data_IF_929317727931
#
_entry.id   IF_929317727931
#
_cell.length_a   1.000
_cell.length_b   1.000
_cell.length_c   1.000
_cell.angle_alpha   90.00
_cell.angle_beta   90.00
_cell.angle_gamma   90.00
#
_symmetry.space_group_name_H-M   'P 1'
#
loop_
_entity.id
_entity.type
_entity.pdbx_description
1 polymer ?
#
# COMPACT_ATOMS: atom_id res chain seq x y z
N UNK A 1 -30.41 -34.65 41.05
CA UNK A 1 -29.02 -34.60 40.57
C UNK A 1 -27.89 -34.04 42.22
N UNK A 2 -27.35 -34.82 43.19
CA UNK A 2 -27.16 -34.33 44.00
C UNK A 2 -26.02 -32.99 44.11
N UNK A 3 -25.67 -32.56 44.82
CA UNK A 3 -24.69 -31.29 44.44
C UNK A 3 -23.37 -31.80 44.51
N UNK A 4 -22.83 -32.91 44.72
CA UNK A 4 -21.57 -32.97 44.58
C UNK A 4 -21.39 -33.30 42.96
N UNK A 5 -22.91 -34.23 42.21
CA UNK A 5 -22.61 -34.25 40.49
C UNK A 5 -22.83 -32.90 39.94
N UNK A 6 -23.23 -31.97 40.45
CA UNK A 6 -23.37 -30.83 39.82
C UNK A 6 -22.17 -30.19 39.76
N UNK A 7 -20.98 -29.85 40.79
CA UNK A 7 -19.54 -29.48 40.56
C UNK A 7 -18.91 -30.24 40.09
N UNK A 8 -18.92 -31.53 39.79
CA UNK A 8 -18.52 -32.61 38.77
C UNK A 8 -18.72 -32.40 37.07
N UNK A 9 -19.98 -31.79 37.10
CA UNK A 9 -20.45 -31.78 35.63
C UNK A 9 -20.01 -30.43 35.00
N UNK A 10 -19.42 -29.49 35.91
CA UNK A 10 -19.38 -27.88 35.81
C UNK A 10 -17.65 -28.30 35.29
N UNK A 11 -16.92 -28.88 35.97
CA UNK A 11 -15.37 -29.74 35.85
C UNK A 11 -15.40 -29.96 35.00
N UNK A 12 -15.60 -30.94 34.36
CA UNK A 12 -16.00 -31.62 33.13
C UNK A 12 -16.38 -30.52 31.96
N UNK A 13 -16.94 -29.53 31.25
CA UNK A 13 -17.22 -28.99 30.75
C UNK A 13 -16.56 -27.96 30.90
N UNK A 14 -15.52 -27.47 32.12
CA UNK A 14 -14.74 -26.44 31.42
C UNK A 14 -13.52 -26.81 31.18
N UNK A 15 -12.72 -28.20 31.54
CA UNK A 15 -11.80 -29.37 30.83
C UNK A 15 -11.96 -29.18 29.52
N UNK A 16 -13.18 -29.19 28.50
CA UNK A 16 -13.68 -29.65 27.36
C UNK A 16 -13.09 -28.25 26.97
N UNK A 17 -13.79 -27.37 27.27
CA UNK A 17 -13.52 -25.64 26.70
C UNK A 17 -12.51 -25.20 26.48
N UNK A 18 -11.99 -25.61 27.68
CA UNK A 18 -10.15 -25.13 27.62
C UNK A 18 -9.39 -26.09 26.93
N UNK A 19 -9.29 -27.43 26.67
CA UNK A 19 -8.88 -28.58 25.68
C UNK A 19 -9.19 -28.03 24.66
N UNK A 20 -10.10 -27.36 24.09
CA UNK A 20 -10.91 -27.18 22.53
C UNK A 20 -10.15 -25.64 21.70
N UNK A 21 -10.20 -24.38 23.16
CA UNK A 21 -9.79 -23.49 22.81
C UNK A 21 -7.83 -23.31 22.55
N UNK A 22 -7.13 -24.82 23.47
CA UNK A 22 -6.04 -24.66 23.13
C UNK A 22 -5.23 -25.70 21.74
N UNK A 23 -6.51 -26.26 21.84
CA UNK A 23 -6.49 -27.02 20.37
C UNK A 23 -6.52 -26.17 19.08
N UNK A 24 -7.72 -24.99 19.25
CA UNK A 24 -7.71 -24.44 18.33
C UNK A 24 -7.01 -23.42 17.65
N UNK A 25 -6.17 -23.06 19.44
CA UNK A 25 -5.53 -21.87 18.90
C UNK A 25 -3.83 -22.59 18.20
N UNK A 26 -3.57 -23.58 18.71
CA UNK A 26 -2.45 -24.48 17.92
C UNK A 26 -3.02 -24.97 16.51
N UNK A 27 -4.22 -25.00 16.17
CA UNK A 27 -4.49 -25.16 14.40
C UNK A 27 -4.12 -24.11 13.66
N UNK A 28 -4.63 -22.79 14.32
CA UNK A 28 -4.63 -21.45 13.87
C UNK A 28 -2.71 -21.07 13.59
N UNK A 29 -2.05 -21.92 14.42
CA UNK A 29 -0.46 -21.28 14.37
C UNK A 29 0.08 -22.42 13.19
N UNK A 30 -0.56 -23.37 13.12
CA UNK A 30 -0.43 -24.03 12.31
C UNK A 30 -0.40 -24.51 10.98
N UNK A 31 -0.79 -23.16 9.87
CA UNK A 31 -0.53 -22.89 8.56
C UNK A 31 1.01 -23.08 8.69
N UNK A 32 1.23 -24.64 7.84
CA UNK A 32 2.77 -24.05 7.22
C UNK A 32 3.07 -22.91 6.47
N UNK A 33 3.83 -22.31 6.98
CA UNK A 33 4.12 -21.14 6.13
C UNK A 33 5.38 -22.04 5.11
N UNK A 34 4.84 -22.49 3.94
CA UNK A 34 5.10 -23.08 2.76
C UNK A 34 6.79 -22.44 2.81
N UNK A 35 8.19 -22.96 3.02
CA UNK A 35 8.88 -23.05 3.16
C UNK A 35 8.82 -22.35 1.66
N UNK A 36 8.79 -21.04 1.68
CA UNK A 36 8.43 -20.18 -0.03
C UNK A 36 10.45 -20.02 -0.17
N UNK A 37 10.94 -21.03 -0.25
CA UNK A 37 12.13 -20.85 -1.23
C UNK A 37 11.91 -20.25 -2.82
N UNK A 38 10.67 -19.47 -3.03
CA UNK A 38 11.00 -18.58 -4.19
C UNK A 38 9.48 -17.84 -4.28
N UNK A 39 9.87 -16.75 -3.50
CA UNK A 39 9.19 -15.35 -3.52
C UNK A 39 9.87 -13.94 -3.52
N UNK A 40 11.17 -13.83 -3.98
CA UNK A 40 12.32 -12.58 -4.04
C UNK A 40 11.08 -12.14 -5.71
N UNK A 41 10.98 -13.06 -6.37
CA UNK A 41 11.05 -12.91 -8.23
C UNK A 41 8.84 -12.71 -7.97
N UNK A 42 8.34 -13.21 -7.43
CA UNK A 42 6.96 -12.95 -7.78
C UNK A 42 6.48 -11.78 -7.00
N UNK A 43 7.50 -11.39 -5.26
CA UNK A 43 6.58 -10.33 -5.06
C UNK A 43 6.84 -8.51 -5.56
N UNK A 44 7.30 -8.52 -7.00
CA UNK A 44 7.59 -7.60 -7.76
C UNK A 44 6.68 -6.96 -8.78
N UNK A 45 5.62 -8.04 -8.82
CA UNK A 45 4.95 -7.51 -10.45
C UNK A 45 4.03 -6.07 -10.47
N UNK A 46 3.26 -6.14 -9.26
CA UNK A 46 2.22 -4.91 -9.12
C UNK A 46 3.15 -3.33 -8.67
N UNK A 47 3.50 -3.51 -7.63
CA UNK A 47 4.40 -2.33 -7.38
C UNK A 47 5.56 -1.77 -9.04
N UNK A 48 6.09 -3.06 -9.58
CA UNK A 48 6.44 -2.76 -10.97
C UNK A 48 5.40 -2.05 -12.37
N UNK A 49 4.01 -2.44 -12.30
CA UNK A 49 3.09 -2.43 -13.33
C UNK A 49 2.90 -0.69 -12.61
N UNK A 50 2.82 0.12 -11.15
CA UNK A 50 2.18 1.09 -11.26
C UNK A 50 3.96 1.99 -11.47
N UNK A 51 4.64 1.13 -11.67
CA UNK A 51 6.16 1.95 -11.90
C UNK A 51 6.39 1.98 -13.28
N UNK A 52 5.88 1.19 -13.70
CA UNK A 52 6.10 0.88 -15.37
C UNK A 52 5.49 1.81 -16.51
N UNK A 53 4.35 3.12 -16.06
CA UNK A 53 3.30 3.19 -17.21
C UNK A 53 3.54 4.34 -17.88
N UNK A 54 4.62 5.21 -17.32
CA UNK A 54 5.80 6.41 -18.26
C UNK A 54 6.79 5.66 -18.91
N UNK A 55 6.20 4.96 -20.72
CA UNK A 55 6.74 4.54 -21.53
C UNK A 55 8.53 4.20 -21.20
N UNK A 56 9.35 4.15 -20.71
CA UNK A 56 10.57 3.79 -20.93
C UNK A 56 11.08 3.55 -19.82
N UNK A 57 10.70 3.11 -18.73
CA UNK A 57 11.56 2.94 -17.28
C UNK A 57 11.99 1.47 -17.20
N UNK A 58 12.61 0.59 -18.35
CA UNK A 58 13.94 -0.32 -17.79
C UNK A 58 13.64 -0.94 -16.67
N UNK A 59 13.23 -2.20 -16.62
CA UNK A 59 13.16 -3.22 -15.57
C UNK A 59 14.14 -3.33 -14.26
N UNK A 60 15.37 -2.90 -14.77
CA UNK A 60 16.50 -2.61 -14.10
C UNK A 60 16.39 -1.28 -13.03
N UNK A 61 15.66 -0.52 -13.65
CA UNK A 61 15.23 0.92 -12.48
C UNK A 61 14.71 0.64 -11.08
N UNK A 62 13.67 -0.45 -11.34
CA UNK A 62 13.05 -0.90 -9.91
C UNK A 62 13.53 -1.78 -9.25
N UNK A 63 14.53 -2.58 -9.45
CA UNK A 63 15.39 -3.79 -8.42
C UNK A 63 16.51 -2.43 -7.82
N UNK A 64 16.73 -1.10 -8.60
CA UNK A 64 17.57 -0.36 -7.54
C UNK A 64 16.44 0.84 -6.90
N UNK A 65 15.97 1.19 -6.75
CA UNK A 65 14.84 1.51 -6.20
C UNK A 65 13.93 0.74 -4.65
N UNK A 66 13.74 -0.45 -5.31
CA UNK A 66 13.61 -1.41 -4.45
C UNK A 66 14.83 -1.46 -2.75
N UNK A 67 16.13 -1.75 -3.73
CA UNK A 67 17.28 -1.79 -2.93
C UNK A 67 17.31 -0.23 -1.62
N UNK A 68 17.46 0.65 -2.82
CA UNK A 68 16.94 2.24 -1.87
C UNK A 68 16.10 1.95 -0.59
N UNK A 69 15.02 1.27 -1.02
CA UNK A 69 13.96 1.45 0.32
C UNK A 69 14.73 0.23 1.41
N UNK A 70 15.09 -0.89 1.19
CA UNK A 70 15.62 -1.84 1.61
C UNK A 70 17.01 -0.91 2.90
N UNK A 71 17.59 -0.63 2.03
CA UNK A 71 18.54 0.35 2.91
C UNK A 71 18.31 1.11 3.48
N UNK A 72 17.58 1.99 3.27
CA UNK A 72 16.97 3.20 4.16
C UNK A 72 15.87 2.11 5.37
N UNK A 73 15.46 1.47 5.31
CA UNK A 73 14.43 0.47 6.26
C UNK A 73 15.46 -0.20 7.54
N UNK A 74 16.54 -1.01 6.58
CA UNK A 74 17.34 -1.51 7.51
C UNK A 74 18.53 -0.33 8.56
N UNK A 75 19.07 0.53 7.64
CA UNK A 75 20.28 1.30 8.44
C UNK A 75 20.05 2.36 9.24
N UNK A 76 19.02 3.17 8.47
CA UNK A 76 18.49 4.16 9.23
C UNK A 76 17.24 4.19 10.72
N UNK A 77 16.27 2.67 10.45
CA UNK A 77 14.91 2.32 11.01
C UNK A 77 15.11 1.19 11.45
N UNK A 78 16.48 0.41 11.63
CA UNK A 78 16.67 -0.86 12.12
C UNK A 78 15.51 -1.70 12.17
N UNK A 79 14.47 -1.56 10.87
CA UNK A 79 13.52 -2.88 11.10
C UNK A 79 14.34 -4.02 11.18
N UNK A 80 13.05 -4.75 11.59
CA UNK A 80 13.45 -6.41 11.42
C UNK A 80 13.18 -6.87 10.05
N UNK A 81 14.13 -7.65 9.23
CA UNK A 81 13.51 -8.34 7.73
C UNK A 81 12.24 -8.96 7.86
N UNK A 82 11.46 -9.30 8.63
CA UNK A 82 9.98 -9.89 8.57
C UNK A 82 9.16 -8.29 8.53
N UNK A 83 9.15 -7.25 9.05
CA UNK A 83 8.56 -5.97 8.93
C UNK A 83 8.50 -5.45 7.45
N UNK A 84 9.99 -5.61 7.16
CA UNK A 84 10.85 -4.89 5.66
C UNK A 84 9.63 -6.14 4.84
N UNK A 85 9.87 -7.33 4.86
CA UNK A 85 8.94 -8.17 3.81
C UNK A 85 7.78 -7.76 4.10
N UNK A 86 6.95 -7.50 5.08
CA UNK A 86 5.70 -7.18 4.97
C UNK A 86 5.54 -5.71 4.11
N UNK A 87 6.11 -4.86 4.55
CA UNK A 87 6.12 -3.81 3.95
C UNK A 87 6.12 -3.45 2.38
N UNK A 88 7.51 -4.75 2.09
CA UNK A 88 7.02 -5.08 0.38
C UNK A 88 5.99 -5.64 0.08
N UNK A 89 5.77 -6.52 0.30
CA UNK A 89 4.00 -7.29 0.35
C UNK A 89 2.65 -6.45 0.64
N UNK A 90 2.54 -5.33 1.37
CA UNK A 90 1.27 -4.50 1.64
C UNK A 90 1.82 -3.86 -0.04
N UNK A 91 2.80 -3.03 -0.20
CA UNK A 91 3.34 -2.02 -1.33
C UNK A 91 2.85 -2.77 -2.79
N UNK A 92 2.57 -3.95 -2.75
CA UNK A 92 2.43 -5.45 -3.88
C UNK A 92 1.02 -5.18 -4.19
N UNK A 93 0.24 -5.30 -2.92
CA UNK A 93 -1.43 -5.88 -2.55
C UNK A 93 -1.89 -4.65 -2.34
N UNK A 94 -1.71 -3.16 -1.79
CA UNK A 94 -2.54 -2.54 -1.60
C UNK A 94 -2.79 -1.77 -2.44
N UNK A 95 -3.93 -0.28 -2.68
CA UNK A 95 -4.08 0.61 -3.55
C UNK A 95 -2.48 1.91 -2.71
N UNK A 96 -2.31 2.65 -3.72
CA UNK A 96 -1.94 3.95 -3.40
C UNK A 96 -2.91 4.85 -2.69
N UNK A 97 -2.76 5.37 -1.66
CA UNK A 97 -3.66 6.40 -1.22
C UNK A 97 -4.16 7.95 -2.38
N UNK A 98 -2.95 7.84 -3.02
CA UNK A 98 -3.63 8.66 -4.36
C UNK A 98 -2.20 8.60 -5.06
N UNK A 99 -2.68 8.89 -6.53
CA UNK A 99 -2.04 8.97 -7.77
C UNK A 99 -2.42 10.26 -8.61
N UNK A 100 -1.04 10.95 -9.16
CA UNK A 100 -1.61 12.24 -9.68
C UNK A 100 -0.32 11.61 -11.20
N UNK A 101 -1.27 11.87 -12.45
CA UNK A 101 -0.75 11.61 -13.88
C UNK A 101 -1.23 13.17 -14.36
N UNK A 102 0.22 13.50 -14.44
CA UNK A 102 0.00 15.30 -15.23
C UNK A 102 0.33 14.79 -16.86
N UNK A 103 -0.83 15.43 -17.62
CA UNK A 103 -0.76 15.06 -19.29
C UNK A 103 -0.78 16.20 -20.04
N UNK A 104 -0.29 16.17 -21.04
CA UNK A 104 -0.70 17.48 -21.92
C UNK A 104 -1.77 17.05 -22.73
N UNK A 105 -2.50 17.92 -23.36
CA UNK A 105 -3.82 17.55 -24.28
C UNK A 105 -4.26 18.45 -24.92
N UNK A 106 -4.78 19.13 -25.81
CA UNK A 106 -4.57 20.46 -26.78
C UNK A 106 -3.48 21.65 -26.21
N UNK A 107 -1.81 21.39 -25.87
CA UNK A 107 -1.22 22.02 -25.80
C UNK A 107 -1.30 22.96 -24.20
N UNK A 108 -2.51 22.35 -23.61
CA UNK A 108 -2.92 22.75 -22.47
C UNK A 108 -1.94 21.35 -21.16
N UNK A 109 -1.70 21.80 -20.14
CA UNK A 109 -1.57 20.95 -19.06
C UNK A 109 -2.67 20.56 -17.90
N UNK A 110 -3.07 19.42 -17.70
CA UNK A 110 -3.70 18.78 -17.03
C UNK A 110 -3.31 17.82 -15.93
N UNK A 111 -3.96 18.40 -14.69
CA UNK A 111 -3.66 16.69 -13.63
C UNK A 111 -4.74 16.01 -13.45
N UNK A 112 -4.53 14.71 -13.27
CA UNK A 112 -5.89 13.50 -13.14
C UNK A 112 -4.94 13.24 -11.45
N UNK A 113 -5.85 13.38 -10.62
CA UNK A 113 -5.92 13.04 -9.19
C UNK A 113 -6.70 11.94 -9.21
N UNK A 114 -5.86 10.54 -8.80
CA UNK A 114 -6.57 9.79 -7.82
C UNK A 114 -6.99 9.25 -6.65
N UNK A 115 -7.77 9.22 -5.36
CA UNK A 115 -7.60 9.52 -4.31
C UNK A 115 -8.52 8.19 -4.13
N UNK A 116 -7.40 7.60 -3.33
CA UNK A 116 -8.21 6.05 -2.41
C UNK A 116 -8.00 6.47 -1.08
N UNK A 117 -9.18 6.80 -0.68
CA UNK A 117 -9.87 6.88 1.02
C UNK A 117 -10.11 5.90 1.68
N UNK A 118 -9.46 4.84 2.26
CA UNK A 118 -9.92 3.75 3.30
C UNK A 118 -10.38 4.22 4.63
N UNK A 119 -10.66 5.69 4.72
CA UNK A 119 -11.46 6.09 6.18
C UNK A 119 -12.49 5.06 6.41
N UNK A 120 -12.81 5.35 8.04
CA UNK A 120 -13.87 4.74 8.84
C UNK A 120 -15.08 4.33 7.87
N UNK A 121 -15.38 5.25 6.88
CA UNK A 121 -16.56 4.76 6.33
C UNK A 121 -16.28 4.53 5.26
N UNK A 122 -15.47 3.55 4.82
CA UNK A 122 -15.17 2.77 3.56
C UNK A 122 -14.31 3.12 2.28
N UNK A 123 -14.27 2.70 1.43
CA UNK A 123 -13.37 2.84 0.36
C UNK A 123 -14.22 3.86 -0.68
N UNK A 124 -13.80 5.46 -0.07
CA UNK A 124 -13.97 6.55 -0.95
C UNK A 124 -12.96 6.69 -2.09
N UNK A 125 -13.31 6.22 -3.25
CA UNK A 125 -12.44 6.41 -4.14
C UNK A 125 -12.98 7.96 -5.18
N UNK A 126 -12.68 8.50 -5.28
CA UNK A 126 -12.50 9.75 -6.01
C UNK A 126 -11.64 10.35 -7.34
N UNK A 127 -11.85 10.79 -8.35
CA UNK A 127 -11.05 11.11 -9.35
C UNK A 127 -11.57 12.87 -9.50
N UNK A 128 -10.11 13.46 -9.40
CA UNK A 128 -10.29 14.80 -9.89
C UNK A 128 -9.37 15.49 -10.60
N UNK A 129 -10.13 16.18 -11.92
CA UNK A 129 -9.41 16.50 -13.19
C UNK A 129 -9.13 18.12 -12.84
N UNK A 130 -7.33 18.70 -13.10
CA UNK A 130 -7.43 19.61 -12.56
C UNK A 130 -6.73 20.50 -14.09
N UNK A 131 -6.84 21.29 -14.12
CA UNK A 131 -6.15 21.94 -15.77
C UNK A 131 -4.86 23.30 -14.67
N UNK A 132 -3.50 22.95 -15.04
CA UNK A 132 -2.91 23.90 -14.88
C UNK A 132 -2.95 24.66 -15.59
N UNK A 133 -2.36 25.81 -14.97
CA UNK A 133 -1.87 27.42 -15.77
C UNK A 133 -0.49 27.56 -15.69
N UNK A 134 0.10 28.54 -16.01
CA UNK A 134 1.34 28.68 -16.62
C UNK A 134 2.32 28.99 -15.43
N UNK A 135 2.05 29.04 -14.03
CA UNK A 135 2.62 28.71 -12.77
C UNK A 135 2.66 27.45 -12.16
N UNK A 136 2.01 26.22 -12.88
CA UNK A 136 1.81 24.70 -12.76
C UNK A 136 0.67 25.34 -11.17
N UNK A 137 -0.11 26.23 -11.52
CA UNK A 137 -0.91 25.93 -10.11
C UNK A 137 -2.21 25.22 -10.77
N UNK A 138 -2.81 24.28 -10.01
CA UNK A 138 -3.94 23.48 -10.34
C UNK A 138 -5.25 23.95 -9.84
N UNK A 139 -5.93 24.05 -10.83
CA UNK A 139 -7.17 24.39 -10.73
C UNK A 139 -8.69 23.55 -11.01
N UNK A 140 -9.45 22.99 -10.20
CA UNK A 140 -10.30 21.89 -10.40
C UNK A 140 -11.51 22.19 -11.52
N UNK A 141 -11.48 21.52 -12.41
CA UNK A 141 -12.27 21.12 -13.02
C UNK A 141 -13.26 20.28 -13.23
N UNK A 142 -13.15 19.13 -12.40
CA UNK A 142 -14.08 18.12 -12.51
C UNK A 142 -13.75 17.10 -11.42
N UNK A 143 -14.91 16.54 -10.51
CA UNK A 143 -14.41 15.60 -9.61
C UNK A 143 -15.72 14.30 -9.97
N UNK A 144 -15.09 13.29 -10.16
CA UNK A 144 -15.87 12.09 -10.49
C UNK A 144 -15.70 11.61 -8.79
N UNK A 145 -17.12 10.42 -8.57
CA UNK A 145 -16.72 9.73 -7.65
C UNK A 145 -18.02 8.13 -8.15
N UNK A 146 -17.92 8.14 -9.24
CA UNK A 146 -18.62 6.99 -10.14
C UNK A 146 -17.36 6.44 -11.37
N UNK A 147 -18.04 5.42 -12.30
CA UNK A 147 -17.62 4.88 -13.50
C UNK A 147 -15.95 5.40 -13.31
N UNK A 148 -14.79 5.64 -12.52
CA UNK A 148 -13.63 6.24 -12.21
C UNK A 148 -12.86 5.52 -13.35
N UNK A 149 -12.75 4.16 -13.92
CA UNK A 149 -12.42 3.17 -14.76
C UNK A 149 -12.38 4.20 -16.07
N UNK A 150 -13.91 4.01 -16.26
CA UNK A 150 -14.39 4.39 -18.02
C UNK A 150 -13.97 6.31 -17.89
N UNK A 151 -13.82 6.93 -16.87
CA UNK A 151 -13.75 8.20 -16.78
C UNK A 151 -12.11 8.81 -16.92
N UNK A 152 -11.62 7.76 -16.44
CA UNK A 152 -9.98 8.37 -16.83
C UNK A 152 -9.53 7.91 -17.99
N UNK A 153 -10.00 6.29 -18.43
CA UNK A 153 -9.76 6.24 -20.16
C UNK A 153 -10.06 7.40 -20.84
N UNK A 154 -11.40 7.41 -20.75
CA UNK A 154 -12.31 8.45 -21.47
C UNK A 154 -10.94 10.40 -21.59
N UNK A 155 -11.08 10.55 -20.51
CA UNK A 155 -9.97 11.48 -20.35
C UNK A 155 -8.59 11.85 -20.99
N UNK A 156 -7.90 10.62 -20.69
CA UNK A 156 -6.32 10.13 -20.70
C UNK A 156 -6.56 9.85 -22.82
N UNK A 157 -7.69 9.72 -23.40
CA UNK A 157 -7.90 9.43 -24.34
C UNK A 157 -6.99 10.39 -25.63
N UNK A 158 -5.86 10.33 -26.14
CA UNK A 158 -5.22 11.30 -26.84
C UNK A 158 -4.12 12.16 -26.39
N UNK A 159 -3.90 11.85 -24.93
CA UNK A 159 -3.00 12.34 -23.86
C UNK A 159 -2.12 12.07 -24.14
N UNK A 160 -0.72 13.01 -23.90
CA UNK A 160 1.06 12.76 -23.53
C UNK A 160 1.33 12.59 -22.32
N UNK A 161 1.48 11.52 -21.50
CA UNK A 161 1.72 11.67 -20.20
C UNK A 161 3.06 12.54 -20.16
N UNK A 162 2.99 13.14 -19.29
CA UNK A 162 4.21 14.15 -18.80
C UNK A 162 4.88 13.36 -17.19
N UNK A 163 4.18 13.34 -16.43
CA UNK A 163 4.53 13.04 -14.67
C UNK A 163 3.74 12.41 -14.56
N UNK A 164 4.27 11.22 -13.31
CA UNK A 164 3.27 10.20 -11.94
C UNK A 164 3.65 10.83 -10.94
N UNK A 165 3.25 10.88 -10.19
CA UNK A 165 3.38 10.51 -8.36
C UNK A 165 2.51 10.10 -7.93
N UNK A 166 2.95 8.77 -7.16
CA UNK A 166 1.71 7.94 -6.48
C UNK A 166 2.54 7.65 -4.96
N UNK A 167 1.25 8.00 -4.20
CA UNK A 167 1.23 7.78 -2.74
C UNK A 167 0.95 6.50 -2.01
N UNK A 168 1.79 5.52 -1.06
CA UNK A 168 1.33 4.80 -0.51
C UNK A 168 1.25 5.16 1.01
N UNK A 169 0.24 5.11 2.10
CA UNK A 169 0.56 4.83 3.22
C UNK A 169 0.05 3.42 4.33
N UNK A 170 1.03 3.02 4.58
CA UNK A 170 0.66 1.70 5.33
C UNK A 170 1.20 1.93 6.68
N UNK A 171 0.03 0.94 7.65
CA UNK A 171 0.27 1.08 9.28
C UNK A 171 0.49 -0.48 9.60
N UNK A 172 1.93 -0.25 9.87
CA UNK A 172 2.15 -1.27 10.26
C UNK A 172 3.28 -1.41 11.87
N UNK A 173 2.54 -2.36 12.81
CA UNK A 173 3.33 -2.69 13.83
C UNK A 173 2.87 -1.30 14.81
N UNK A 174 2.08 -0.29 14.55
CA UNK A 174 1.89 0.91 15.13
C UNK A 174 2.92 2.06 14.37
N UNK A 175 3.20 1.75 13.69
CA UNK A 175 4.43 2.78 12.64
C UNK A 175 3.48 3.05 11.22
N UNK A 176 3.29 4.30 11.16
CA UNK A 176 2.40 4.62 9.75
C UNK A 176 4.07 5.08 8.76
N UNK A 177 4.07 4.03 7.72
CA UNK A 177 4.65 4.58 6.27
C UNK A 177 4.15 5.40 5.45
N UNK A 178 4.86 6.69 5.03
CA UNK A 178 4.53 6.97 4.23
C UNK A 178 5.58 6.91 3.00
N UNK A 179 5.21 6.06 1.64
CA UNK A 179 5.97 6.31 0.96
C UNK A 179 5.56 6.94 -0.63
N UNK A 180 6.29 7.64 -1.53
CA UNK A 180 6.38 8.62 -2.19
C UNK A 180 7.22 8.20 -3.39
N UNK A 181 6.51 7.47 -4.64
CA UNK A 181 7.20 7.46 -6.04
C UNK A 181 6.88 8.00 -6.83
N UNK A 182 7.93 8.91 -7.78
CA UNK A 182 7.92 9.64 -8.47
C UNK A 182 8.54 9.17 -9.97
N UNK A 183 7.87 9.88 -10.74
CA UNK A 183 8.28 9.06 -12.33
C UNK A 183 9.03 7.83 -12.36
N UNK A 184 8.42 6.86 -10.93
CA UNK A 184 8.55 5.25 -10.81
C UNK A 184 10.23 5.30 -9.98
N UNK A 185 10.65 6.51 -9.36
CA UNK A 185 12.01 6.55 -8.63
C UNK A 185 11.32 6.84 -6.86
N UNK A 186 11.84 6.43 -5.66
CA UNK A 186 11.72 6.56 -4.94
C UNK A 186 11.93 8.03 -4.55
N UNK A 187 11.29 8.50 -4.21
CA UNK A 187 11.30 10.27 -3.70
C UNK A 187 11.57 10.04 -2.33
N UNK A 188 10.62 9.82 -1.80
CA UNK A 188 10.24 9.98 0.07
C UNK A 188 9.56 9.15 0.45
N UNK A 189 10.41 8.44 1.55
CA UNK A 189 10.29 7.66 2.83
C UNK A 189 9.72 8.72 4.12
N UNK A 190 8.89 8.07 4.94
CA UNK A 190 9.15 8.86 6.24
C UNK A 190 8.22 7.86 6.67
N UNK A 191 8.56 7.51 8.05
CA UNK A 191 7.76 6.96 8.77
C UNK A 191 7.77 7.73 10.48
N UNK A 192 6.63 7.55 10.52
CA UNK A 192 6.24 8.27 12.02
C UNK A 192 6.02 6.90 12.78
N UNK A 193 6.67 7.04 13.94
CA UNK A 193 6.37 6.69 15.20
C UNK A 193 6.20 7.40 16.51
N UNK A 194 5.38 6.67 17.51
CA UNK A 194 4.68 7.72 18.84
C UNK A 194 6.12 8.56 19.14
N UNK A 195 7.15 8.38 18.87
CA UNK A 195 8.45 8.59 19.44
C UNK A 195 9.38 9.88 18.77
N UNK A 196 9.10 9.52 17.41
CA UNK A 196 10.07 10.30 16.43
C UNK A 196 9.36 10.13 14.81
N UNK A 197 9.63 11.09 13.77
CA UNK A 197 9.70 10.88 12.47
C UNK A 197 10.57 10.82 11.74
N UNK A 198 11.18 9.34 10.81
CA UNK A 198 12.01 9.29 10.83
C UNK A 198 12.03 9.19 8.97
N UNK A 199 12.87 10.03 8.30
CA UNK A 199 12.88 9.94 6.85
C UNK A 199 13.94 10.28 6.19
N UNK A 200 13.36 9.52 4.54
CA UNK A 200 14.56 9.23 3.53
C UNK A 200 13.71 9.85 2.20
N UNK A 201 15.11 10.69 2.06
CA UNK A 201 14.81 11.93 0.81
C UNK A 201 16.10 11.06 -0.35
N UNK A 202 15.59 11.46 -1.29
CA UNK A 202 16.41 10.58 -2.26
C UNK A 202 16.40 11.70 -3.67
#
# INVERSE_FOLDING_TARGET
MRNWQKKLTYILISSVIIGAYIFFSRMVKKQPVAAHELTSKKATTKLMAHMGQIADSKETNIQTEVRKLQNCLEQKLKLSEVVMEEVLAKLNNERPAWENLHFKKNSQIYRLREFNDDGPNGDIRKLVLYKEDADNFPHIEEVFAKDLVEKRALILRNSEPIHKEVAYILDLEGRNFFIEVVNSKLNRLEINNINALETCKY
#
